data_IF_700819829897
#
_entry.id   IF_700819829897
#
_cell.length_a   1.000
_cell.length_b   1.000
_cell.length_c   1.000
_cell.angle_alpha   90.00
_cell.angle_beta   90.00
_cell.angle_gamma   90.00
#
_symmetry.space_group_name_H-M   'P 1'
#
loop_
_entity.id
_entity.type
_entity.pdbx_description
1 polymer ?
#
# COMPACT_ATOMS: atom_id res chain seq x y z
N UNK A 1 -12.66 4.31 1.67
CA UNK A 1 -12.36 4.58 0.26
C UNK A 1 -10.63 3.66 -0.44
N UNK A 2 -10.87 2.30 -0.70
CA UNK A 2 -10.04 2.02 -0.97
C UNK A 2 -10.05 2.56 -2.42
N UNK A 3 -8.59 3.60 -2.69
CA UNK A 3 -8.58 4.19 -3.62
C UNK A 3 -7.15 3.26 -4.02
N UNK A 4 -7.10 2.63 -4.96
CA UNK A 4 -5.67 2.40 -5.64
C UNK A 4 -5.89 0.95 -6.88
N UNK A 5 -6.85 0.83 -7.81
CA UNK A 5 -6.35 -0.14 -8.83
C UNK A 5 -5.69 0.51 -9.39
N UNK A 6 -4.52 -0.64 -9.44
CA UNK A 6 -3.42 -0.36 -10.08
C UNK A 6 -3.24 0.19 -11.47
N UNK A 7 -2.68 0.61 -12.23
CA UNK A 7 -2.67 1.08 -13.84
C UNK A 7 -2.53 -0.61 -14.18
N UNK A 8 -3.10 -0.73 -15.20
CA UNK A 8 -2.86 -2.16 -15.90
C UNK A 8 -1.66 -2.47 -16.51
N UNK A 9 -0.78 -1.58 -16.27
CA UNK A 9 0.92 -1.72 -16.78
C UNK A 9 1.11 -2.18 -15.54
N UNK A 10 0.95 -2.27 -13.81
CA UNK A 10 1.27 -2.61 -12.98
C UNK A 10 1.01 -3.89 -12.33
N UNK A 11 0.00 -4.12 -13.08
CA UNK A 11 -0.99 -5.49 -12.81
C UNK A 11 -0.08 -6.96 -13.01
N UNK A 12 1.28 -6.80 -12.29
CA UNK A 12 2.54 -7.75 -12.09
C UNK A 12 2.59 -8.07 -10.76
N UNK A 13 2.02 -6.64 -9.96
CA UNK A 13 2.34 -7.17 -9.09
C UNK A 13 1.36 -5.93 -7.93
N UNK A 14 -0.28 -7.00 -7.65
CA UNK A 14 -0.69 -5.97 -7.04
C UNK A 14 -0.63 -6.17 -5.48
N UNK A 15 -0.17 -4.85 -5.11
CA UNK A 15 -0.05 -4.97 -3.34
C UNK A 15 -0.86 -5.43 -2.92
N UNK A 16 -1.12 -6.30 -1.49
CA UNK A 16 -2.07 -6.36 -0.25
C UNK A 16 -2.72 -5.02 -0.01
N UNK A 17 -4.00 -5.32 -0.27
CA UNK A 17 -4.96 -4.56 0.52
C UNK A 17 -5.51 -4.54 1.59
N UNK A 18 -5.00 -3.71 2.55
CA UNK A 18 -5.21 -3.65 3.98
C UNK A 18 -6.50 -3.30 3.92
N UNK A 19 -7.52 -4.19 4.92
CA UNK A 19 -9.04 -3.81 4.87
C UNK A 19 -9.09 -4.17 6.28
N UNK A 20 -10.17 -3.37 6.91
CA UNK A 20 -10.67 -3.18 8.73
C UNK A 20 -11.88 -4.59 8.36
N UNK A 21 -11.39 -5.44 9.47
CA UNK A 21 -12.67 -6.57 9.64
C UNK A 21 -13.93 -5.59 9.52
N UNK A 22 -15.07 -6.39 8.84
CA UNK A 22 -16.46 -5.56 8.59
C UNK A 22 -16.66 -4.26 7.73
N UNK A 23 -15.06 -3.85 7.48
CA UNK A 23 -15.12 -2.55 6.08
C UNK A 23 -15.29 -3.42 4.78
N UNK A 24 -15.71 -2.25 3.94
CA UNK A 24 -15.66 -3.03 2.28
C UNK A 24 -14.71 -2.70 1.68
N UNK A 25 -14.06 -3.56 0.67
CA UNK A 25 -12.83 -2.78 -0.64
C UNK A 25 -13.80 -3.24 -1.87
N UNK A 26 -13.68 -2.01 -2.30
CA UNK A 26 -14.28 -2.11 -3.69
C UNK A 26 -13.20 -2.42 -4.73
N UNK A 27 -13.91 -3.61 -5.31
CA UNK A 27 -13.09 -4.03 -6.40
C UNK A 27 -13.53 -3.87 -8.07
N UNK A 28 -12.80 -3.44 -8.97
CA UNK A 28 -13.30 -2.64 -10.17
C UNK A 28 -12.26 -3.23 -11.47
N UNK A 29 -12.82 -4.32 -12.34
CA UNK A 29 -12.50 -4.52 -13.38
C UNK A 29 -12.92 -4.12 -14.81
N UNK A 30 -13.57 -2.28 -14.25
CA UNK A 30 -14.13 -1.67 -15.87
C UNK A 30 -12.74 -1.35 -16.65
N UNK A 31 -11.31 -0.99 -16.21
CA UNK A 31 -10.34 -0.90 -17.16
C UNK A 31 -10.12 -1.81 -18.24
N UNK A 32 -10.52 -3.12 -18.09
CA UNK A 32 -10.00 -4.32 -18.88
C UNK A 32 -10.48 -4.08 -20.52
N UNK A 33 -9.58 -3.79 -21.33
CA UNK A 33 -10.12 -3.68 -22.49
C UNK A 33 -10.19 -4.81 -23.41
N UNK A 34 -11.44 -4.76 -24.41
CA UNK A 34 -11.46 -6.50 -25.11
C UNK A 34 -11.77 -5.66 -26.30
N UNK A 35 -11.73 -6.67 -27.57
CA UNK A 35 -11.50 -6.52 -28.96
C UNK A 35 -13.14 -5.68 -28.97
N UNK A 36 -14.10 -6.33 -28.15
CA UNK A 36 -15.48 -5.96 -29.04
C UNK A 36 -16.19 -4.91 -28.02
N UNK A 37 -15.12 -4.37 -26.89
CA UNK A 37 -15.85 -3.29 -26.07
C UNK A 37 -16.74 -4.29 -25.16
N UNK A 38 -17.15 -5.66 -25.29
CA UNK A 38 -18.09 -6.61 -23.91
C UNK A 38 -17.32 -7.04 -23.14
N UNK A 39 -17.35 -7.03 -22.08
CA UNK A 39 -16.18 -7.67 -20.80
C UNK A 39 -17.34 -8.10 -20.13
N UNK A 40 -17.39 -9.28 -19.19
CA UNK A 40 -17.80 -10.01 -18.33
C UNK A 40 -16.50 -10.61 -17.42
N UNK A 41 -16.94 -10.07 -16.03
CA UNK A 41 -16.12 -10.02 -15.03
C UNK A 41 -16.72 -11.50 -14.23
N UNK A 42 -15.62 -12.42 -13.65
CA UNK A 42 -15.83 -13.29 -13.12
C UNK A 42 -15.30 -13.27 -11.60
N UNK A 43 -15.43 -12.68 -10.50
CA UNK A 43 -14.59 -12.68 -8.89
C UNK A 43 -15.16 -13.97 -8.52
N UNK A 44 -14.04 -14.32 -8.13
CA UNK A 44 -13.60 -15.43 -7.07
C UNK A 44 -13.08 -15.45 -5.92
N UNK A 45 -13.20 -15.89 -4.59
CA UNK A 45 -12.70 -16.04 -3.58
C UNK A 45 -11.60 -17.44 -3.41
N UNK A 46 -10.32 -17.39 -4.27
CA UNK A 46 -9.81 -18.45 -4.24
C UNK A 46 -9.46 -18.97 -2.84
N UNK A 47 -9.34 -18.16 -1.75
CA UNK A 47 -8.32 -18.33 -0.66
C UNK A 47 -8.96 -17.74 0.77
N UNK A 48 -9.16 -18.06 1.83
CA UNK A 48 -9.69 -17.74 2.36
C UNK A 48 -9.13 -18.30 3.91
N UNK A 49 -9.33 -17.20 4.96
CA UNK A 49 -8.83 -17.62 6.11
C UNK A 49 -10.24 -18.66 7.01
N UNK A 50 -9.64 -19.53 7.94
CA UNK A 50 -10.38 -20.67 8.73
C UNK A 50 -11.56 -19.81 8.99
N UNK A 51 -12.79 -20.52 8.93
CA UNK A 51 -13.98 -20.17 9.57
C UNK A 51 -14.94 -19.30 8.78
N UNK A 52 -14.42 -18.28 7.58
CA UNK A 52 -14.44 -17.28 6.66
C UNK A 52 -15.96 -17.90 5.64
N UNK A 53 -16.82 -17.11 5.78
CA UNK A 53 -18.23 -17.50 4.88
C UNK A 53 -18.22 -16.18 3.62
N UNK A 54 -16.95 -15.25 3.57
CA UNK A 54 -16.88 -14.15 2.99
C UNK A 54 -17.05 -15.02 1.41
N UNK A 55 -18.41 -14.03 0.46
CA UNK A 55 -18.48 -14.06 -0.78
C UNK A 55 -18.27 -12.88 -1.15
N UNK A 56 -18.59 -12.90 -2.58
CA UNK A 56 -18.57 -11.94 -3.98
C UNK A 56 -19.36 -11.68 -4.77
N UNK A 57 -19.94 -11.05 -5.35
CA UNK A 57 -21.30 -10.88 -5.63
C UNK A 57 -20.36 -10.67 -7.46
N UNK A 58 -20.63 -11.53 -8.70
CA UNK A 58 -19.72 -10.91 -9.82
C UNK A 58 -20.69 -9.45 -10.37
N UNK A 59 -20.20 -8.92 -11.01
CA UNK A 59 -19.80 -7.58 -11.78
C UNK A 59 -19.00 -6.88 -12.44
N UNK A 60 -18.90 -5.84 -13.34
CA UNK A 60 -17.67 -4.91 -13.77
C UNK A 60 -16.99 -4.20 -12.57
N UNK A 61 -17.89 -4.00 -11.44
CA UNK A 61 -17.39 -3.27 -10.60
C UNK A 61 -18.04 -4.48 -9.13
N UNK A 62 -17.41 -4.57 -8.30
CA UNK A 62 -18.30 -5.35 -7.08
C UNK A 62 -17.38 -4.76 -6.11
N UNK A 63 -17.71 -5.22 -4.45
CA UNK A 63 -17.71 -5.28 -3.64
C UNK A 63 -17.24 -6.39 -2.63
N UNK A 64 -16.36 -6.37 -1.78
CA UNK A 64 -15.78 -7.71 -0.94
C UNK A 64 -15.25 -6.66 0.54
N UNK A 65 -16.52 -8.05 1.62
CA UNK A 65 -16.39 -7.13 2.76
C UNK A 65 -15.94 -8.67 3.75
N UNK A 66 -14.57 -8.56 4.04
CA UNK A 66 -13.82 -9.63 5.12
C UNK A 66 -14.81 -9.73 6.19
N UNK A 67 -14.58 -11.20 6.83
CA UNK A 67 -15.81 -11.70 7.71
C UNK A 67 -14.55 -12.01 9.21
N UNK A 68 -13.96 -12.85 8.43
CA UNK A 68 -12.78 -13.44 9.82
C UNK A 68 -11.18 -12.69 9.32
N UNK A 69 -10.51 -11.83 10.13
CA UNK A 69 -9.02 -11.78 10.29
C UNK A 69 -8.35 -12.59 9.45
N UNK A 70 -7.45 -12.05 9.02
CA UNK A 70 -6.47 -13.00 7.63
C UNK A 70 -6.50 -12.31 6.36
N UNK A 71 -5.76 -13.65 5.84
CA UNK A 71 -5.75 -13.65 4.29
C UNK A 71 -6.48 -13.80 3.56
N UNK A 72 -6.93 -12.83 2.49
CA UNK A 72 -8.15 -13.11 1.26
C UNK A 72 -7.68 -13.49 0.21
N UNK A 73 -7.14 -14.47 -1.05
CA UNK A 73 -6.82 -14.39 -2.54
C UNK A 73 -8.50 -14.07 -3.19
N UNK A 74 -8.65 -12.79 -4.00
CA UNK A 74 -9.45 -13.12 -5.05
C UNK A 74 -9.28 -13.02 -6.31
N UNK A 75 -9.51 -13.72 -7.17
CA UNK A 75 -9.72 -13.81 -8.54
C UNK A 75 -10.24 -12.88 -9.10
N UNK A 76 -9.56 -12.45 -10.47
CA UNK A 76 -10.40 -11.86 -11.54
C UNK A 76 -10.43 -12.63 -12.81
N UNK A 77 -11.33 -13.06 -13.25
CA UNK A 77 -11.21 -13.66 -14.64
C UNK A 77 -12.01 -12.65 -15.52
N UNK A 78 -11.77 -12.58 -16.57
CA UNK A 78 -12.44 -11.28 -18.17
C UNK A 78 -12.61 -12.44 -19.13
N UNK A 79 -14.13 -11.66 -19.55
CA UNK A 79 -14.28 -12.89 -20.75
C UNK A 79 -14.71 -12.21 -21.64
N UNK A 80 -14.25 -12.04 -22.89
CA UNK A 80 -15.07 -11.25 -24.06
C UNK A 80 -16.16 -12.34 -24.78
N UNK A 81 -17.56 -12.08 -24.48
CA UNK A 81 -18.22 -13.40 -25.10
C UNK A 81 -18.80 -12.77 -26.73
N UNK A 82 -18.33 -11.57 -27.59
CA UNK A 82 -18.79 -11.71 -28.51
C UNK A 82 -17.72 -11.57 -29.44
N UNK A 83 -16.05 -11.54 -28.75
CA UNK A 83 -15.57 -12.08 -29.25
C UNK A 83 -14.34 -13.45 -29.35
N UNK A 84 -14.99 -14.12 -28.43
CA UNK A 84 -15.05 -15.40 -27.88
C UNK A 84 -13.78 -15.58 -27.29
N UNK A 85 -13.17 -14.45 -26.65
CA UNK A 85 -11.82 -14.36 -26.00
C UNK A 85 -12.07 -14.71 -24.44
N UNK A 86 -10.69 -14.62 -23.94
CA UNK A 86 -10.63 -14.90 -22.30
C UNK A 86 -9.26 -14.21 -22.13
N UNK A 87 -9.14 -13.60 -21.16
CA UNK A 87 -8.07 -13.47 -20.44
C UNK A 87 -6.81 -14.26 -20.68
N UNK A 88 -5.90 -14.26 -20.76
CA UNK A 88 -4.49 -14.75 -20.58
C UNK A 88 -4.11 -15.79 -19.33
N UNK A 89 -5.14 -15.40 -18.21
CA UNK A 89 -5.33 -16.16 -16.84
C UNK A 89 -5.54 -14.92 -15.83
N UNK A 90 -5.72 -15.24 -14.70
CA UNK A 90 -6.86 -14.77 -13.59
C UNK A 90 -5.89 -14.21 -13.33
N UNK A 91 -6.60 -12.55 -12.69
CA UNK A 91 -5.51 -11.31 -12.03
C UNK A 91 -6.10 -11.74 -10.94
N UNK A 92 -5.05 -11.76 -9.87
CA UNK A 92 -5.23 -12.03 -8.02
C UNK A 92 -4.83 -10.63 -7.38
N UNK A 93 -5.26 -10.51 -6.56
CA UNK A 93 -5.04 -9.85 -5.46
C UNK A 93 -5.11 -9.92 -3.66
N UNK A 94 -4.46 -10.16 -3.12
CA UNK A 94 -4.61 -9.98 -1.60
C UNK A 94 -5.23 -9.08 -1.00
N UNK A 95 -6.16 -9.58 -0.22
CA UNK A 95 -7.14 -8.91 0.56
C UNK A 95 -6.19 -9.48 1.98
N UNK A 96 -5.86 -8.12 3.06
CA UNK A 96 -5.37 -8.98 4.14
C UNK A 96 -6.62 -7.94 5.46
N UNK A 97 -7.58 -9.11 6.00
CA UNK A 97 -8.08 -8.40 6.88
C UNK A 97 -7.36 -8.00 8.22
N UNK A 98 -7.62 -6.91 9.03
CA UNK A 98 -7.08 -6.86 9.83
C UNK A 98 -8.22 -6.38 11.07
N UNK A 99 -8.31 -6.84 12.74
CA UNK A 99 -9.00 -6.68 13.62
C UNK A 99 -8.93 -5.20 13.78
N UNK A 100 -8.15 -4.31 13.17
CA UNK A 100 -8.00 -3.03 14.02
C UNK A 100 -7.68 -2.35 12.54
N UNK A 101 -7.61 -0.73 12.55
CA UNK A 101 -7.02 0.01 11.89
C UNK A 101 -5.38 -0.09 12.31
N UNK A 102 -4.61 0.27 10.48
CA UNK A 102 -3.19 0.58 11.51
C UNK A 102 -3.02 1.49 12.16
N UNK A 103 -1.91 1.07 12.77
CA UNK A 103 -0.93 1.79 13.86
C UNK A 103 -0.70 3.36 13.14
N UNK A 104 0.29 3.11 12.48
CA UNK A 104 0.80 3.86 11.50
C UNK A 104 0.64 3.80 9.73
N UNK A 105 -0.05 5.26 9.27
CA UNK A 105 -0.33 5.41 7.40
C UNK A 105 0.62 6.30 7.51
N UNK A 106 1.25 6.21 6.19
CA UNK A 106 2.04 7.57 5.67
C UNK A 106 1.88 7.38 4.26
N UNK A 107 1.77 8.77 3.86
CA UNK A 107 0.97 8.70 2.64
C UNK A 107 1.77 10.25 2.03
N UNK A 108 2.70 9.97 1.12
CA UNK A 108 3.10 10.91 -0.05
C UNK A 108 2.10 11.56 -0.77
N UNK A 109 2.29 12.61 -1.21
CA UNK A 109 1.71 13.46 -2.19
C UNK A 109 2.19 14.35 -2.82
N UNK A 110 2.83 14.49 -4.29
CA UNK A 110 3.36 15.50 -5.00
C UNK A 110 2.16 16.00 -6.40
N UNK A 111 2.46 17.00 -6.95
CA UNK A 111 2.00 17.59 -8.24
C UNK A 111 2.87 17.97 -9.16
N UNK A 112 3.35 16.64 -9.72
CA UNK A 112 4.61 16.45 -10.48
C UNK A 112 4.35 15.25 -11.20
N UNK A 113 4.85 14.99 -12.49
CA UNK A 113 4.64 14.08 -13.54
C UNK A 113 5.90 13.40 -13.18
N UNK A 114 6.30 13.21 -12.20
CA UNK A 114 7.60 12.26 -11.83
C UNK A 114 7.42 11.42 -10.46
N UNK A 115 8.32 10.45 -10.58
CA UNK A 115 8.01 8.95 -9.59
C UNK A 115 8.91 9.24 -8.24
N UNK A 116 7.92 9.22 -7.27
CA UNK A 116 8.23 9.58 -5.78
C UNK A 116 7.73 8.04 -4.74
N UNK A 117 8.89 7.24 -4.62
CA UNK A 117 9.03 5.81 -3.88
C UNK A 117 8.65 6.43 -2.13
N UNK A 118 7.63 5.90 -1.54
CA UNK A 118 7.62 6.10 -0.24
C UNK A 118 8.71 4.35 0.18
N UNK A 119 9.20 4.99 1.84
CA UNK A 119 9.80 4.10 1.96
C UNK A 119 9.36 3.99 3.79
N UNK A 120 9.02 2.77 4.25
CA UNK A 120 9.30 2.77 5.62
C UNK A 120 9.83 1.85 6.28
N UNK A 121 10.95 2.16 7.06
CA UNK A 121 11.85 1.45 7.49
C UNK A 121 11.73 0.80 9.11
N UNK A 122 11.76 0.01 9.19
CA UNK A 122 12.03 -1.09 10.71
C UNK A 122 13.67 -0.74 10.62
N UNK A 123 14.39 -0.44 12.18
CA UNK A 123 15.51 -0.52 12.79
C UNK A 123 15.94 -1.88 12.91
N UNK A 124 17.34 -2.48 12.23
CA UNK A 124 17.54 -3.27 12.99
C UNK A 124 19.34 -2.89 14.02
N UNK A 125 19.16 -3.60 14.92
CA UNK A 125 20.40 -3.21 15.66
C UNK A 125 20.70 -1.90 15.88
N UNK A 126 19.73 -0.95 15.49
CA UNK A 126 19.64 0.87 15.75
C UNK A 126 20.23 1.17 14.10
N UNK A 127 20.52 0.29 13.38
CA UNK A 127 20.48 1.07 11.75
C UNK A 127 19.52 0.64 10.74
N UNK A 128 19.45 2.31 9.98
CA UNK A 128 18.13 2.05 9.35
C UNK A 128 19.01 1.80 7.93
N UNK A 129 18.78 0.89 7.32
CA UNK A 129 19.09 0.40 5.77
C UNK A 129 17.79 0.60 4.95
N UNK A 130 17.82 1.37 3.74
CA UNK A 130 16.57 1.87 2.59
C UNK A 130 17.18 0.22 1.67
N UNK A 131 15.96 0.05 1.61
CA UNK A 131 16.25 -1.11 0.66
C UNK A 131 16.66 -2.54 0.85
N UNK A 132 16.47 -2.52 2.24
CA UNK A 132 16.36 -3.68 3.01
C UNK A 132 15.19 -4.53 2.91
N UNK A 133 15.74 -6.10 2.12
CA UNK A 133 14.53 -6.84 1.81
C UNK A 133 13.81 -7.04 3.41
N UNK A 134 14.16 -7.13 4.40
CA UNK A 134 14.12 -7.84 5.54
C UNK A 134 13.11 -6.46 6.33
N UNK A 135 13.73 -5.27 6.31
CA UNK A 135 13.17 -4.33 7.18
C UNK A 135 12.72 -3.00 6.48
N UNK A 136 12.69 -3.24 4.94
CA UNK A 136 12.16 -1.94 4.30
C UNK A 136 10.65 -2.17 3.69
N UNK A 137 9.56 -1.71 3.89
CA UNK A 137 8.40 -2.01 3.10
C UNK A 137 8.66 -0.99 2.00
N UNK A 138 8.89 -1.38 0.64
CA UNK A 138 8.91 -0.29 -0.36
C UNK A 138 7.93 -0.38 -1.69
N UNK A 139 8.56 0.14 -2.72
CA UNK A 139 7.89 -0.54 -4.26
C UNK A 139 8.04 -1.90 -4.59
N UNK A 140 9.38 -2.29 -4.60
CA UNK A 140 10.14 -3.28 -4.54
C UNK A 140 9.57 -4.85 -3.27
N UNK A 141 9.44 -3.96 -2.09
CA UNK A 141 9.33 -4.98 -1.26
C UNK A 141 8.01 -4.74 -0.32
N UNK A 142 6.59 -4.86 -0.99
CA UNK A 142 5.45 -4.24 -0.59
C UNK A 142 5.37 -4.54 0.66
N UNK A 143 5.68 -6.06 1.55
CA UNK A 143 5.30 -6.33 2.20
C UNK A 143 6.01 -7.02 3.05
N UNK A 144 7.26 -6.57 3.76
CA UNK A 144 8.14 -7.83 4.55
C UNK A 144 7.22 -8.65 5.96
N UNK A 145 8.06 -9.50 6.21
CA UNK A 145 7.15 -10.15 6.91
C UNK A 145 7.94 -9.81 8.77
N UNK A 146 7.13 -8.65 9.15
CA UNK A 146 7.62 -8.34 10.69
C UNK A 146 6.76 -9.03 11.92
N UNK A 147 7.41 -8.47 12.82
CA UNK A 147 6.40 -9.07 14.19
C UNK A 147 6.66 -10.51 13.99
N UNK A 148 5.68 -11.25 14.61
CA UNK A 148 5.33 -13.09 14.14
C UNK A 148 5.26 -13.21 12.71
N UNK A 149 6.35 -14.12 12.68
CA UNK A 149 6.47 -14.91 11.15
C UNK A 149 5.68 -15.61 10.34
N UNK A 150 4.72 -15.15 9.61
CA UNK A 150 3.69 -15.49 8.90
C UNK A 150 2.56 -15.04 9.01
N UNK A 151 2.71 -14.02 10.41
CA UNK A 151 1.00 -13.39 10.80
C UNK A 151 0.97 -12.27 9.68
N UNK A 152 0.42 -11.49 8.67
CA UNK A 152 0.40 -10.22 7.93
C UNK A 152 -0.49 -9.22 8.60
N UNK A 153 -0.89 -10.14 9.47
CA UNK A 153 -1.25 -8.63 10.38
C UNK A 153 -0.62 -7.63 11.18
N UNK A 154 -0.11 -8.13 11.50
CA UNK A 154 1.34 -7.20 12.27
C UNK A 154 2.22 -6.71 11.20
N UNK A 155 2.21 -6.45 9.84
CA UNK A 155 3.22 -6.53 8.47
C UNK A 155 2.74 -5.12 8.40
N UNK A 156 4.35 -4.03 7.59
CA UNK A 156 4.04 -3.63 7.08
C UNK A 156 3.26 -3.74 5.57
N UNK A 157 2.65 -2.75 4.53
CA UNK A 157 2.00 -2.78 3.44
C UNK A 157 2.21 -1.40 2.71
N UNK A 158 3.01 -1.77 1.90
CA UNK A 158 2.93 -0.68 0.92
C UNK A 158 2.04 -0.74 -0.53
N UNK A 159 1.14 0.16 -0.91
CA UNK A 159 -0.19 -0.03 -1.61
C UNK A 159 -0.01 0.13 -2.64
N UNK A 160 1.50 -0.43 -3.71
CA UNK A 160 1.31 -0.21 -4.87
C UNK A 160 3.11 1.08 -4.85
N UNK A 161 3.00 0.92 -6.43
CA UNK A 161 4.21 2.00 -6.95
C UNK A 161 3.13 3.14 -7.93
N UNK A 162 3.72 4.23 -7.80
CA UNK A 162 2.56 5.41 -8.51
C UNK A 162 3.95 5.75 -9.99
N UNK A 163 4.09 5.24 -10.95
CA UNK A 163 5.48 5.68 -11.68
C UNK A 163 5.32 6.37 -12.39
N UNK A 164 3.80 6.90 -12.22
CA UNK A 164 3.16 7.74 -13.57
C UNK A 164 3.21 8.88 -13.36
N UNK A 165 3.28 9.40 -11.84
CA UNK A 165 3.67 10.99 -10.89
C UNK A 165 2.23 11.53 -11.11
N UNK A 166 1.87 12.46 -9.95
CA UNK A 166 1.25 12.95 -9.17
C UNK A 166 0.94 12.06 -7.50
N UNK A 167 1.09 10.84 -7.20
CA UNK A 167 0.47 10.14 -6.31
C UNK A 167 -0.53 10.18 -6.17
N UNK A 168 -1.11 9.31 -4.75
CA UNK A 168 -0.40 9.24 -3.88
C UNK A 168 0.10 8.02 -3.65
N UNK A 169 1.41 8.23 -2.95
CA UNK A 169 1.84 6.73 -2.26
C UNK A 169 1.64 6.56 -0.96
N UNK A 170 1.44 5.58 -0.38
CA UNK A 170 0.76 5.22 0.70
C UNK A 170 1.56 3.69 1.21
N UNK A 171 2.19 3.89 2.48
CA UNK A 171 2.76 2.90 3.18
C UNK A 171 1.77 2.75 4.76
N UNK A 172 1.42 1.64 4.92
CA UNK A 172 0.83 1.05 6.57
C UNK A 172 1.34 0.71 7.18
N UNK A 173 1.57 0.41 8.46
CA UNK A 173 1.95 -0.92 9.63
C UNK A 173 0.90 -0.90 10.43
N UNK A 174 0.57 -1.96 10.71
CA UNK A 174 -0.49 -2.60 10.82
C UNK A 174 -0.25 -2.32 13.00
N UNK A 175 0.98 -2.30 13.17
CA UNK A 175 0.90 -2.98 14.30
C UNK A 175 2.70 -2.16 14.96
N UNK A 176 3.04 -1.45 15.82
CA UNK A 176 3.72 -0.97 16.18
C UNK A 176 4.89 -2.42 17.32
N UNK A 177 6.14 -2.52 16.76
CA UNK A 177 6.49 -3.10 17.81
C UNK A 177 7.26 -3.06 18.90
N UNK A 178 7.08 -3.15 20.02
CA UNK A 178 7.90 -2.72 21.48
C UNK A 178 9.53 -2.60 20.56
N UNK A 179 9.98 -1.56 21.08
CA UNK A 179 11.83 -2.19 21.12
C UNK A 179 12.37 -1.46 19.70
N UNK A 180 11.31 -1.54 19.08
CA UNK A 180 11.78 -1.27 17.18
C UNK A 180 11.55 0.56 16.97
N UNK A 181 12.61 0.81 16.36
CA UNK A 181 12.31 2.08 15.82
C UNK A 181 11.83 2.46 14.34
N UNK A 182 11.31 2.85 13.77
CA UNK A 182 10.75 3.27 12.15
C UNK A 182 11.25 4.73 11.97
N UNK A 183 11.93 4.50 10.29
CA UNK A 183 12.00 5.29 10.11
C UNK A 183 10.58 6.12 8.48
N UNK A 184 9.91 6.93 8.24
CA UNK A 184 9.48 7.52 7.18
C UNK A 184 10.10 8.33 5.74
N UNK A 185 10.33 7.83 5.24
CA UNK A 185 11.22 8.27 4.20
C UNK A 185 10.33 8.62 2.46
N UNK A 186 10.95 9.35 1.31
CA UNK A 186 10.60 9.66 0.29
C UNK A 186 12.07 9.81 -0.53
N UNK A 187 11.90 8.52 -1.41
CA UNK A 187 12.66 8.72 -2.46
C UNK A 187 12.43 9.28 -3.53
N UNK A 188 13.34 10.20 -4.61
CA UNK A 188 13.16 10.79 -5.77
C UNK A 188 13.62 9.32 -6.54
N UNK A 189 13.20 8.59 -7.47
CA UNK A 189 13.22 6.92 -7.95
C UNK A 189 13.44 7.44 -9.60
N UNK A 190 12.76 8.06 -9.98
CA UNK A 190 12.32 8.51 -11.57
C UNK A 190 11.99 10.02 -12.56
N UNK A 191 12.52 10.23 -13.27
CA UNK A 191 11.99 11.33 -14.01
C UNK A 191 11.29 10.89 -15.42
N UNK A 192 9.71 11.54 -15.46
CA UNK A 192 9.51 11.83 -16.46
C UNK A 192 8.98 13.02 -17.42
N UNK A 193 9.27 12.92 -18.40
CA UNK A 193 9.22 13.99 -19.42
C UNK A 193 10.11 15.63 -18.95
N UNK A 194 9.52 16.56 -19.19
CA UNK A 194 10.20 17.99 -19.24
C UNK A 194 9.71 18.59 -17.78
N UNK A 195 9.46 18.62 -16.75
CA UNK A 195 8.72 18.38 -15.75
C UNK A 195 9.83 19.47 -15.20
N UNK A 196 9.22 20.50 -14.20
CA UNK A 196 10.46 21.09 -13.13
C UNK A 196 11.35 20.30 -12.61
N UNK A 197 12.62 20.65 -12.50
CA UNK A 197 13.79 20.27 -11.75
C UNK A 197 13.58 20.40 -10.32
N UNK A 198 12.54 20.99 -9.74
CA UNK A 198 11.71 20.75 -8.25
C UNK A 198 10.82 21.22 -8.17
N UNK A 199 10.08 20.72 -6.98
CA UNK A 199 8.64 20.41 -7.04
C UNK A 199 8.79 20.25 -5.60
N UNK A 200 7.46 20.46 -4.80
CA UNK A 200 7.54 19.83 -3.53
C UNK A 200 6.62 19.03 -3.26
N UNK A 201 6.96 17.75 -2.46
CA UNK A 201 6.27 16.43 -2.08
C UNK A 201 5.48 16.93 -0.37
N UNK A 202 3.98 16.55 -0.21
CA UNK A 202 3.98 16.21 1.44
C UNK A 202 3.54 14.86 1.79
N UNK A 203 4.76 14.90 2.83
CA UNK A 203 4.21 13.36 3.94
C UNK A 203 3.34 13.64 4.62
N UNK A 204 2.63 12.84 4.77
CA UNK A 204 1.22 12.83 5.99
C UNK A 204 1.70 11.57 6.71
N UNK A 205 1.85 11.70 7.66
CA UNK A 205 2.29 10.52 8.98
C UNK A 205 0.81 10.54 9.75
N UNK A 206 0.12 9.64 10.01
CA UNK A 206 -1.05 9.67 11.12
C UNK A 206 -0.88 8.09 11.71
N UNK A 207 -0.39 8.57 13.24
CA UNK A 207 -0.51 7.61 14.24
C UNK A 207 -1.58 7.06 15.35
N UNK A 208 -2.03 6.05 15.28
CA UNK A 208 -3.28 5.75 16.20
C UNK A 208 -2.35 4.87 17.76
N UNK A 209 -2.30 5.11 18.57
CA UNK A 209 -1.89 4.58 19.75
C UNK A 209 -2.71 3.67 20.01
N UNK A 210 -2.37 2.30 19.95
CA UNK A 210 -2.98 1.43 21.01
C UNK A 210 -3.85 0.98 21.99
N UNK A 211 -3.12 1.74 22.84
CA UNK A 211 -3.91 2.19 24.11
C UNK A 211 -3.79 4.01 24.32
N UNK A 212 -4.95 4.46 25.22
CA UNK A 212 -5.08 5.81 25.34
C UNK A 212 -6.25 6.26 24.43
N UNK A 213 -6.20 7.87 24.92
CA UNK A 213 -7.68 8.50 24.67
C UNK A 213 -7.43 8.33 22.59
N UNK A 214 -7.81 7.81 21.94
CA UNK A 214 -8.37 7.43 20.92
C UNK A 214 -8.10 7.97 19.71
N UNK A 215 -7.89 9.47 19.92
CA UNK A 215 -7.14 10.57 18.77
C UNK A 215 -6.06 10.35 18.01
N UNK A 216 -6.36 9.90 16.71
CA UNK A 216 -5.04 9.90 15.56
C UNK A 216 -4.30 11.18 15.55
N UNK A 217 -2.99 10.81 15.82
CA UNK A 217 -2.02 11.82 15.63
C UNK A 217 -1.71 12.40 14.57
N UNK A 218 -1.99 13.44 13.36
CA UNK A 218 -1.59 13.62 12.85
C UNK A 218 -0.29 14.47 12.01
N UNK A 219 0.79 14.48 11.82
CA UNK A 219 2.00 14.85 11.51
C UNK A 219 1.78 15.22 9.76
N UNK A 220 2.35 16.52 9.46
CA UNK A 220 2.39 16.78 8.19
C UNK A 220 3.95 17.63 7.55
N UNK A 221 4.62 16.89 6.91
CA UNK A 221 5.99 17.69 6.37
C UNK A 221 6.05 17.53 5.02
N UNK A 222 6.03 18.96 4.52
CA UNK A 222 6.35 19.85 3.02
C UNK A 222 7.80 19.56 2.98
N UNK A 223 8.14 19.41 1.65
CA UNK A 223 10.01 19.23 1.60
C UNK A 223 9.76 19.47 0.20
N UNK A 224 11.39 20.19 -0.27
CA UNK A 224 11.30 20.03 -1.79
C UNK A 224 12.20 18.85 -2.61
N UNK A 225 11.76 18.45 -3.73
CA UNK A 225 12.49 17.38 -4.33
C UNK A 225 13.41 18.15 -5.50
N UNK A 226 14.78 17.50 -5.34
CA UNK A 226 15.51 18.61 -6.12
C UNK A 226 16.46 17.62 -6.79
N UNK A 227 16.77 16.43 -5.91
CA UNK A 227 17.83 15.77 -6.75
C UNK A 227 17.32 13.96 -7.40
N UNK A 228 17.32 13.73 -8.17
CA UNK A 228 17.15 12.40 -8.47
C UNK A 228 18.13 10.98 -7.73
N UNK A 229 17.81 10.12 -6.89
CA UNK A 229 17.92 9.39 -5.98
C UNK A 229 18.23 9.81 -4.45
N UNK A 230 17.80 10.65 -4.24
CA UNK A 230 17.89 11.33 -2.92
C UNK A 230 16.84 10.82 -1.87
N UNK A 231 17.24 10.41 -0.78
CA UNK A 231 16.07 10.05 0.19
C UNK A 231 15.84 11.13 1.29
N UNK A 232 14.43 11.30 1.40
CA UNK A 232 14.31 12.63 2.43
C UNK A 232 13.89 11.69 3.94
N UNK A 233 14.64 11.68 4.64
CA UNK A 233 13.75 10.84 5.62
C UNK A 233 13.17 11.72 6.78
N UNK A 234 12.02 11.86 7.16
CA UNK A 234 10.63 13.42 7.32
C UNK A 234 10.51 13.25 8.97
N UNK A 235 10.48 11.50 9.44
CA UNK A 235 9.76 10.91 10.68
C UNK A 235 10.54 10.07 11.15
N UNK A 236 10.73 9.74 12.48
CA UNK A 236 11.10 8.49 12.97
C UNK A 236 9.72 8.50 14.24
N UNK A 237 9.57 7.31 14.37
CA UNK A 237 8.71 6.68 15.26
C UNK A 237 9.18 5.56 15.86
N UNK A 238 9.24 5.68 17.12
CA UNK A 238 9.31 4.92 18.83
C UNK A 238 8.50 4.13 18.64
N UNK A 239 8.48 2.96 18.13
CA UNK A 239 7.70 1.34 18.83
C UNK A 239 7.49 1.16 19.85
N UNK A 240 7.96 1.66 20.82
CA UNK A 240 7.65 1.79 22.27
C UNK A 240 6.83 2.06 22.55
N UNK A 241 6.97 3.82 22.50
CA UNK A 241 6.57 4.69 22.87
C UNK A 241 5.23 5.38 22.19
N UNK A 242 5.57 5.04 20.61
CA UNK A 242 4.63 6.10 20.13
C UNK A 242 4.97 7.61 19.82
N UNK A 243 6.15 7.66 20.14
CA UNK A 243 6.78 9.13 19.86
C UNK A 243 7.53 9.62 18.57
N UNK A 244 6.74 10.50 17.85
CA UNK A 244 7.00 10.69 16.42
C UNK A 244 8.28 11.86 16.61
N UNK A 245 9.36 12.24 15.83
CA UNK A 245 10.20 12.90 16.05
C UNK A 245 9.98 13.32 14.24
N UNK A 246 10.00 14.53 14.37
CA UNK A 246 10.24 15.23 12.70
C UNK A 246 12.03 14.86 12.36
N UNK A 247 12.63 14.56 11.39
CA UNK A 247 13.73 14.71 11.31
C UNK A 247 14.34 15.17 10.12
N UNK A 248 13.61 15.79 8.98
CA UNK A 248 14.03 16.59 8.07
C UNK A 248 15.33 16.43 7.27
N UNK A 249 15.83 15.07 7.09
CA UNK A 249 17.36 15.02 6.47
C UNK A 249 17.13 14.72 5.33
N UNK A 250 18.43 14.18 4.49
CA UNK A 250 18.41 14.03 2.93
C UNK A 250 19.60 12.90 3.16
N UNK A 251 19.59 11.34 2.97
CA UNK A 251 20.44 10.50 2.65
C UNK A 251 21.02 10.47 1.00
#
# INVERSE_FOLDING_TARGET
>A
LAENLADPADALRAAPVLVMLGDTALLDGSTTQSPSGSVVHSWTVTNRPAGSTAMIINGNATTFTPDVVGSYTISLDSTDPTAGVSSCGPETIEIVAAAARPSLRAVATWMADHDLDIHLVRDEMSAFNFFDPLNDAHYDNLSPDWGLSGDRTDDAFHHGDDTDGFGPEIVDLAKLETGKTYRVGVQFGSRSGFQPSQFSATLRLVYRPAVGPAQPQTLTHTFYVTQLGTMWITFEVDGTTGQITTLDSTQ
#
